data_IF_794308500604
#
_entry.id   IF_794308500604
#
_cell.length_a   1.000
_cell.length_b   1.000
_cell.length_c   1.000
_cell.angle_alpha   90.00
_cell.angle_beta   90.00
_cell.angle_gamma   90.00
#
_symmetry.space_group_name_H-M   'P 1'
#
loop_
_entity.id
_entity.type
_entity.pdbx_description
1 polymer ?
#
# COMPACT_ATOMS: atom_id res chain seq x y z
N UNK A 1 30.89 -15.29 16.52
CA UNK A 1 29.85 -15.07 15.90
C UNK A 1 29.17 -13.72 17.25
N UNK A 2 29.15 -12.63 16.71
CA UNK A 2 29.37 -10.95 17.10
C UNK A 2 28.00 -11.31 17.35
N UNK A 3 27.21 -10.82 18.63
CA UNK A 3 25.33 -10.89 18.49
C UNK A 3 25.09 -10.06 17.69
N UNK A 4 23.95 -9.58 16.79
CA UNK A 4 23.91 -8.64 16.09
C UNK A 4 23.45 -7.05 17.62
N UNK A 5 23.19 -7.43 18.41
CA UNK A 5 23.06 -6.38 19.13
C UNK A 5 24.33 -5.73 19.57
N UNK A 6 25.62 -6.42 19.63
CA UNK A 6 27.18 -6.17 19.76
C UNK A 6 27.44 -4.86 18.72
N UNK A 7 27.03 -5.25 17.05
CA UNK A 7 27.24 -4.26 16.18
C UNK A 7 26.57 -3.21 16.69
N UNK A 8 24.84 -3.09 16.79
CA UNK A 8 24.53 -1.85 17.12
C UNK A 8 24.60 -1.18 18.05
N UNK A 9 25.32 -1.95 19.27
CA UNK A 9 25.70 -0.78 20.24
C UNK A 9 27.47 0.22 19.60
N UNK A 10 27.52 -0.67 19.14
CA UNK A 10 28.98 0.06 18.39
C UNK A 10 28.87 1.02 17.86
N UNK A 11 28.04 0.59 16.48
CA UNK A 11 27.11 1.82 15.69
C UNK A 11 26.33 3.23 16.31
N UNK A 12 26.18 2.99 17.33
CA UNK A 12 25.50 3.90 18.23
C UNK A 12 26.37 4.88 18.50
N UNK A 13 27.90 4.09 19.38
CA UNK A 13 28.57 5.26 20.25
C UNK A 13 29.17 5.80 19.07
N UNK A 14 29.00 5.52 17.70
CA UNK A 14 29.93 6.38 16.60
C UNK A 14 29.08 7.31 15.84
N UNK A 15 27.55 7.05 16.25
CA UNK A 15 26.73 7.97 15.19
C UNK A 15 26.32 9.22 15.76
N UNK A 16 25.98 10.03 14.82
CA UNK A 16 25.65 11.70 15.18
C UNK A 16 24.20 11.38 15.62
N UNK A 17 23.62 12.45 16.42
CA UNK A 17 22.50 12.30 17.49
C UNK A 17 21.44 12.33 16.12
N UNK A 18 21.10 13.28 15.43
CA UNK A 18 20.31 13.36 14.06
C UNK A 18 19.93 11.94 13.61
N UNK A 19 21.03 11.00 13.27
CA UNK A 19 20.61 9.93 12.88
C UNK A 19 20.36 8.81 14.00
N UNK A 20 20.28 8.70 15.29
CA UNK A 20 20.12 8.16 16.46
C UNK A 20 18.51 8.38 16.96
N UNK A 21 18.42 9.76 16.53
CA UNK A 21 16.73 10.13 16.49
C UNK A 21 16.07 9.42 15.06
N UNK A 22 16.30 9.24 14.17
CA UNK A 22 15.68 8.36 13.03
C UNK A 22 15.39 7.03 13.31
N UNK A 23 16.34 6.22 14.06
CA UNK A 23 16.80 5.25 14.77
C UNK A 23 16.06 4.37 15.32
N UNK A 24 16.17 5.21 16.39
CA UNK A 24 14.89 5.24 17.64
C UNK A 24 13.95 5.10 17.16
N UNK A 25 13.07 6.11 16.55
CA UNK A 25 11.69 6.02 15.60
C UNK A 25 11.34 4.94 14.74
N UNK A 26 12.28 4.11 14.08
CA UNK A 26 12.36 3.50 13.63
C UNK A 26 12.18 1.95 14.18
N UNK A 27 13.23 1.65 15.26
CA UNK A 27 12.69 1.13 16.04
C UNK A 27 11.83 0.74 16.92
N UNK A 28 11.22 1.88 17.16
CA UNK A 28 9.66 2.00 17.97
C UNK A 28 9.07 1.42 17.31
N UNK A 29 8.72 1.74 15.92
CA UNK A 29 8.12 1.55 14.89
C UNK A 29 8.12 -0.33 14.82
N UNK A 30 9.48 -0.46 14.45
CA UNK A 30 9.47 -2.17 15.04
C UNK A 30 8.86 -3.06 15.47
N UNK A 31 9.45 -2.27 17.12
CA UNK A 31 8.71 -2.88 18.06
C UNK A 31 7.10 -2.95 18.27
N UNK A 32 6.89 -1.40 17.79
CA UNK A 32 4.55 -1.53 17.74
C UNK A 32 4.40 -2.70 16.66
N UNK A 33 4.78 -2.59 15.68
CA UNK A 33 4.61 -3.63 14.45
C UNK A 33 4.75 -4.95 15.00
N UNK A 34 5.91 -5.55 16.17
CA UNK A 34 6.28 -6.89 16.05
C UNK A 34 5.02 -7.19 18.05
N UNK A 35 4.77 -6.21 18.22
CA UNK A 35 3.21 -6.00 19.35
C UNK A 35 2.03 -6.22 18.85
N UNK A 36 2.11 -5.85 17.74
CA UNK A 36 0.54 -6.08 17.05
C UNK A 36 0.82 -7.59 16.47
N UNK A 37 -0.08 -8.17 17.06
CA UNK A 37 -0.25 -9.66 16.44
C UNK A 37 -1.06 -9.48 15.43
N UNK A 38 -0.82 -9.98 14.19
CA UNK A 38 -1.27 -9.91 12.64
C UNK A 38 -2.83 -9.76 12.45
N UNK A 39 -3.13 -8.63 13.49
CA UNK A 39 -5.33 -8.16 13.35
C UNK A 39 -5.37 -6.57 12.83
N UNK A 40 -4.38 -6.60 12.16
CA UNK A 40 -4.47 -5.12 11.46
C UNK A 40 -4.07 -4.88 9.91
N UNK A 41 -4.52 -6.78 9.41
CA UNK A 41 -4.70 -6.57 7.73
C UNK A 41 -6.17 -6.08 7.78
N UNK A 42 -6.51 -5.10 8.46
CA UNK A 42 -8.18 -5.48 8.23
C UNK A 42 -8.23 -3.51 8.83
N UNK A 43 -7.68 -3.18 9.52
CA UNK A 43 -7.67 -1.58 9.60
C UNK A 43 -6.70 -0.65 8.73
N UNK A 44 -6.94 -1.15 7.43
CA UNK A 44 -7.02 0.12 6.03
C UNK A 44 -8.47 0.72 6.31
N UNK A 45 -8.31 1.42 7.13
CA UNK A 45 -9.26 2.93 6.32
C UNK A 45 -9.88 2.87 5.51
N UNK A 46 -11.03 2.04 5.12
CA UNK A 46 -12.03 2.14 3.89
C UNK A 46 -12.29 3.78 3.69
N UNK A 47 -10.95 3.62 2.52
CA UNK A 47 -10.74 4.87 1.18
C UNK A 47 -11.21 3.62 -0.11
N UNK A 48 -12.64 3.84 -0.29
CA UNK A 48 -12.56 3.22 -1.84
C UNK A 48 -11.25 3.72 -2.85
N UNK A 49 -10.99 2.51 -3.55
CA UNK A 49 -9.72 2.99 -4.32
C UNK A 49 -9.11 1.70 -4.66
N UNK A 50 -9.08 0.74 -5.36
CA UNK A 50 -8.82 -0.51 -5.27
C UNK A 50 -6.94 -0.55 -4.91
N UNK A 51 -6.39 -1.68 -4.48
CA UNK A 51 -4.97 -1.60 -4.33
C UNK A 51 -4.42 -1.56 -5.92
N UNK A 52 -3.30 -0.45 -5.79
CA UNK A 52 -2.13 -0.57 -7.10
C UNK A 52 -1.46 -1.88 -7.06
N UNK A 53 -2.02 -2.74 -7.98
CA UNK A 53 -1.33 -4.00 -8.42
C UNK A 53 -0.03 -3.57 -9.25
N UNK A 54 1.39 -3.35 -8.64
CA UNK A 54 2.21 -3.39 -9.74
C UNK A 54 2.56 -4.69 -9.63
N UNK A 55 3.06 -4.91 -11.19
CA UNK A 55 3.63 -6.58 -11.86
C UNK A 55 2.15 -7.35 -12.40
N UNK A 56 1.28 -6.67 -12.36
CA UNK A 56 -0.01 -7.24 -13.25
C UNK A 56 -0.10 -7.06 -14.63
N UNK A 57 -0.36 -8.40 -15.45
CA UNK A 57 -0.06 -8.00 -16.74
C UNK A 57 -1.95 -8.62 -17.24
N UNK A 58 -2.36 -7.65 -18.72
CA UNK A 58 -3.56 -7.53 -18.66
C UNK A 58 -3.89 -8.77 -18.95
N UNK A 59 -3.28 -9.95 -19.05
CA UNK A 59 -3.75 -11.73 -19.04
C UNK A 59 -4.47 -11.75 -17.06
N UNK A 60 -3.87 -10.96 -16.27
CA UNK A 60 -4.35 -11.70 -14.93
C UNK A 60 -5.85 -10.62 -14.72
N UNK A 61 -6.04 -10.20 -15.40
CA UNK A 61 -7.20 -9.50 -15.37
C UNK A 61 -8.50 -10.11 -15.93
N UNK A 62 -8.41 -11.24 -16.66
CA UNK A 62 -9.10 -12.11 -17.23
C UNK A 62 -9.87 -12.95 -15.95
N UNK A 63 -9.37 -13.43 -15.23
CA UNK A 63 -9.91 -14.05 -14.03
C UNK A 63 -11.13 -13.59 -13.30
N UNK A 64 -10.95 -12.18 -13.53
CA UNK A 64 -12.36 -11.57 -12.98
C UNK A 64 -13.01 -10.95 -14.56
N UNK A 65 -13.01 -11.43 -15.62
CA UNK A 65 -14.08 -11.47 -16.74
C UNK A 65 -15.30 -12.08 -15.92
N UNK A 66 -16.81 -11.60 -16.48
CA UNK A 66 -17.75 -12.12 -15.47
C UNK A 66 -17.85 -11.84 -14.32
N UNK A 67 -17.04 -11.60 -13.61
CA UNK A 67 -17.33 -11.39 -11.85
C UNK A 67 -18.03 -10.13 -11.76
N UNK A 68 -18.06 -9.10 -12.61
CA UNK A 68 -19.13 -8.02 -12.29
C UNK A 68 -20.11 -7.75 -11.95
N UNK A 69 -20.55 -7.30 -10.90
CA UNK A 69 -21.67 -7.07 -10.68
C UNK A 69 -22.54 -5.81 -11.26
N UNK A 70 -23.63 -5.60 -11.30
CA UNK A 70 -24.75 -4.60 -12.18
C UNK A 70 -24.76 -4.99 -13.65
N UNK A 71 -26.43 -4.69 -14.05
CA UNK A 71 -27.34 -4.79 -15.19
C UNK A 71 -26.81 -3.24 -15.78
N UNK A 72 -26.43 -2.50 -14.96
CA UNK A 72 -26.23 -0.86 -15.20
C UNK A 72 -25.29 -0.72 -16.64
N UNK A 73 -24.46 -1.39 -17.20
CA UNK A 73 -23.38 -1.26 -18.18
C UNK A 73 -23.95 -0.20 -19.07
N UNK A 74 -24.90 -0.76 -19.84
CA UNK A 74 -25.64 0.13 -20.89
C UNK A 74 -26.07 1.35 -20.30
N UNK A 75 -26.73 1.74 -19.49
CA UNK A 75 -27.02 3.03 -18.47
C UNK A 75 -26.09 3.70 -18.69
N UNK A 76 -24.92 3.26 -17.61
CA UNK A 76 -24.38 4.20 -17.37
C UNK A 76 -22.91 4.86 -18.60
N UNK A 77 -22.90 3.98 -19.82
CA UNK A 77 -22.44 3.80 -20.78
C UNK A 77 -23.03 5.19 -22.02
N UNK A 78 -24.55 5.05 -21.62
CA UNK A 78 -24.92 5.88 -22.66
C UNK A 78 -24.84 7.30 -21.93
N UNK A 79 -25.45 7.49 -20.66
CA UNK A 79 -25.08 9.02 -19.47
C UNK A 79 -23.12 9.09 -20.20
N UNK A 80 -22.41 8.75 -19.94
CA UNK A 80 -21.32 9.10 -20.58
C UNK A 80 -20.82 9.98 -22.18
N UNK A 81 -21.72 9.03 -22.94
CA UNK A 81 -21.92 9.61 -24.76
C UNK A 81 -22.82 10.70 -24.65
N UNK A 82 -23.78 11.09 -23.80
CA UNK A 82 -24.54 12.00 -23.94
C UNK A 82 -23.87 13.47 -22.99
N UNK A 83 -23.00 12.89 -21.89
CA UNK A 83 -22.71 14.06 -21.18
C UNK A 83 -21.00 14.27 -21.50
N UNK A 84 -20.38 13.57 -22.12
CA UNK A 84 -19.19 13.39 -22.32
C UNK A 84 -18.44 15.13 -22.78
N UNK A 85 -17.97 15.97 -22.87
CA UNK A 85 -17.49 17.31 -23.61
C UNK A 85 -16.79 16.78 -24.83
N UNK A 86 -17.10 17.53 -26.06
CA UNK A 86 -15.97 17.40 -27.40
C UNK A 86 -14.71 17.24 -27.21
N UNK A 87 -13.75 16.65 -27.80
CA UNK A 87 -12.24 16.73 -27.62
C UNK A 87 -11.92 17.46 -28.73
N UNK A 88 -10.93 18.81 -28.23
CA UNK A 88 -10.66 18.96 -29.59
C UNK A 88 -8.95 18.66 -29.54
N UNK A 89 -8.84 18.65 -31.03
CA UNK A 89 -7.53 17.91 -31.66
C UNK A 89 -6.75 19.38 -32.12
#
# INVERSE_FOLDING_TARGET
MTSIKAKLIEAIETAPDSILEQTLDYLEYLKTREQKPQSLSQEVLQKEGEPILRGSKAKDLLKFANTWQGEDFEECLQLVYDTRSQTEF
#
